data_IF_373363275031
#
_entry.id   IF_373363275031
#
_cell.length_a   1.000
_cell.length_b   1.000
_cell.length_c   1.000
_cell.angle_alpha   90.00
_cell.angle_beta   90.00
_cell.angle_gamma   90.00
#
_symmetry.space_group_name_H-M   'P 1'
#
loop_
_entity.id
_entity.type
_entity.pdbx_description
1 polymer ?
#
# COMPACT_ATOMS: atom_id res chain seq x y z
N UNK A 1 -13.68 -18.63 1.16
CA UNK A 1 -12.49 -17.76 -0.21
C UNK A 1 -11.12 -18.92 0.05
N UNK A 2 -11.39 -20.30 -0.60
CA UNK A 2 -10.28 -20.66 -0.79
C UNK A 2 -9.01 -20.13 -1.62
N UNK A 3 -8.03 -20.10 -0.83
CA UNK A 3 -6.92 -19.58 -0.22
C UNK A 3 -6.08 -19.87 -1.73
N UNK A 4 -5.32 -19.15 -2.60
CA UNK A 4 -4.04 -19.09 -3.19
C UNK A 4 -2.87 -19.75 -2.88
N UNK A 5 -3.00 -21.47 -3.05
CA UNK A 5 -1.62 -21.16 -2.02
C UNK A 5 -0.33 -20.77 -2.91
N UNK A 6 0.09 -20.73 -3.68
CA UNK A 6 1.11 -19.36 -4.35
C UNK A 6 1.53 -17.93 -3.97
N UNK A 7 0.01 -17.61 -3.55
CA UNK A 7 0.67 -16.11 -2.59
C UNK A 7 0.86 -16.44 -1.32
N UNK A 8 0.52 -17.52 -0.60
CA UNK A 8 1.19 -18.10 0.58
C UNK A 8 2.66 -17.94 0.44
N UNK A 9 3.30 -18.78 -0.31
CA UNK A 9 4.33 -18.29 -1.29
C UNK A 9 4.98 -17.73 -0.97
N UNK A 10 4.83 -16.92 -1.54
CA UNK A 10 4.89 -15.11 -2.09
C UNK A 10 5.44 -14.24 -0.77
N UNK A 11 4.27 -14.26 -0.08
CA UNK A 11 4.00 -13.32 1.55
C UNK A 11 5.15 -14.01 1.78
N UNK A 12 5.00 -15.32 2.49
CA UNK A 12 6.61 -16.21 3.13
C UNK A 12 7.91 -15.60 2.52
N UNK A 13 8.42 -15.40 1.46
CA UNK A 13 9.06 -14.79 1.26
C UNK A 13 9.60 -13.33 1.44
N UNK A 14 8.46 -12.32 1.48
CA UNK A 14 8.52 -11.69 1.98
C UNK A 14 9.08 -11.51 3.66
N UNK A 15 8.45 -12.00 4.39
CA UNK A 15 8.58 -12.65 5.80
C UNK A 15 9.99 -12.79 5.79
N UNK A 16 10.75 -13.60 5.11
CA UNK A 16 12.27 -13.65 5.07
C UNK A 16 12.90 -12.57 4.97
N UNK A 17 12.67 -12.02 4.02
CA UNK A 17 13.33 -10.58 3.38
C UNK A 17 13.59 -9.83 3.99
N UNK A 18 12.19 -9.38 4.67
CA UNK A 18 12.18 -8.40 6.19
C UNK A 18 13.15 -8.30 7.19
N UNK A 19 12.94 -9.85 7.35
CA UNK A 19 13.55 -10.85 8.60
C UNK A 19 15.36 -9.92 8.36
N UNK A 20 15.66 -10.92 7.06
CA UNK A 20 17.03 -10.32 6.50
C UNK A 20 17.53 -8.79 6.25
N UNK A 21 16.64 -7.94 6.39
CA UNK A 21 16.88 -7.10 6.23
C UNK A 21 16.81 -6.03 8.09
N UNK A 22 16.59 -6.77 8.93
CA UNK A 22 15.83 -6.22 9.88
C UNK A 22 17.06 -6.36 11.15
N UNK A 23 17.77 -5.40 11.29
CA UNK A 23 18.82 -5.19 12.62
C UNK A 23 18.31 -5.97 13.81
N UNK A 24 16.86 -6.10 14.34
CA UNK A 24 16.36 -6.39 15.53
C UNK A 24 16.24 -7.58 15.37
N UNK A 25 16.74 -8.60 14.47
CA UNK A 25 16.57 -9.77 14.32
C UNK A 25 17.88 -10.58 14.73
N UNK A 26 17.81 -11.59 14.84
CA UNK A 26 19.43 -13.21 14.99
C UNK A 26 19.45 -13.37 13.40
N UNK A 27 18.59 -12.92 12.52
CA UNK A 27 18.44 -13.32 11.26
C UNK A 27 19.08 -11.88 10.34
N UNK A 28 19.42 -10.74 10.82
CA UNK A 28 20.23 -9.82 9.72
C UNK A 28 21.61 -9.78 8.98
N UNK A 29 20.91 -10.08 7.89
CA UNK A 29 22.17 -10.03 6.99
C UNK A 29 22.68 -11.85 6.92
N UNK A 30 21.78 -13.05 7.45
CA UNK A 30 22.09 -14.09 7.56
C UNK A 30 22.38 -15.07 6.33
N UNK A 31 23.71 -15.55 5.96
CA UNK A 31 23.72 -16.29 4.91
C UNK A 31 22.75 -17.35 4.64
N UNK A 32 22.44 -18.23 5.55
CA UNK A 32 21.63 -19.54 5.75
C UNK A 32 19.91 -18.92 5.68
N UNK A 33 19.25 -17.65 5.69
CA UNK A 33 18.47 -16.71 5.46
C UNK A 33 17.92 -16.46 3.69
N UNK A 34 19.21 -15.95 3.30
CA UNK A 34 19.65 -15.73 2.41
C UNK A 34 19.46 -16.51 0.92
N UNK A 35 20.67 -17.89 1.46
CA UNK A 35 19.86 -18.96 0.73
C UNK A 35 18.30 -19.67 0.29
N UNK A 36 17.44 -19.54 1.68
CA UNK A 36 16.52 -20.01 1.46
C UNK A 36 15.74 -18.67 0.78
N UNK A 37 15.87 -17.55 0.90
CA UNK A 37 15.27 -16.58 -0.04
C UNK A 37 15.80 -16.98 -1.28
N UNK A 38 16.63 -17.42 -1.92
CA UNK A 38 17.34 -17.39 -3.45
C UNK A 38 16.55 -18.97 -3.48
N UNK A 39 16.60 -19.91 -2.54
CA UNK A 39 16.04 -21.34 -2.98
C UNK A 39 14.32 -20.85 -3.52
N UNK A 40 13.83 -20.26 -2.69
CA UNK A 40 12.44 -19.84 -2.74
C UNK A 40 11.61 -19.06 -3.98
N UNK A 41 12.56 -18.08 -4.45
CA UNK A 41 12.78 -17.22 -5.31
C UNK A 41 13.11 -17.97 -6.81
N UNK A 42 13.36 -18.98 -6.55
CA UNK A 42 14.24 -19.83 -7.76
C UNK A 42 13.44 -20.47 -7.70
N UNK A 43 12.26 -21.15 -7.33
CA UNK A 43 11.27 -21.89 -7.10
C UNK A 43 10.07 -21.96 -7.95
N UNK A 44 9.82 -20.37 -7.25
CA UNK A 44 8.60 -19.42 -8.48
C UNK A 44 9.30 -19.16 -9.23
N UNK A 45 10.52 -19.07 -9.86
CA UNK A 45 10.74 -18.61 -11.43
C UNK A 45 10.33 -19.72 -11.85
N UNK A 46 11.02 -20.58 -11.67
CA UNK A 46 10.54 -21.94 -12.13
C UNK A 46 9.13 -22.28 -11.94
N UNK A 47 8.52 -22.65 -11.55
CA UNK A 47 6.76 -23.15 -11.46
C UNK A 47 5.85 -21.80 -11.79
N UNK A 48 6.19 -20.57 -11.96
CA UNK A 48 5.32 -19.75 -12.82
C UNK A 48 4.00 -19.72 -12.61
N UNK A 49 3.72 -19.69 -11.28
CA UNK A 49 2.04 -20.09 -10.91
C UNK A 49 1.13 -19.12 -11.39
N UNK A 50 -0.30 -19.82 -12.06
CA UNK A 50 -0.83 -18.59 -12.46
C UNK A 50 -1.84 -18.49 -11.91
N UNK A 51 -2.48 -17.60 -11.62
CA UNK A 51 -4.15 -17.70 -10.75
C UNK A 51 -5.40 -17.29 -11.99
N UNK A 52 -6.79 -18.37 -11.31
CA UNK A 52 -7.80 -17.97 -12.45
C UNK A 52 -7.63 -16.62 -11.63
N UNK A 53 -8.40 -15.63 -10.90
CA UNK A 53 -8.45 -14.42 -10.59
C UNK A 53 -7.30 -13.62 -11.35
N UNK A 54 -7.58 -13.02 -12.00
CA UNK A 54 -6.64 -11.79 -12.52
C UNK A 54 -5.79 -10.59 -12.02
N UNK A 55 -6.79 -10.54 -10.38
CA UNK A 55 -5.87 -9.37 -9.51
C UNK A 55 -5.17 -10.20 -9.07
N UNK A 56 -4.69 -11.14 -8.66
CA UNK A 56 -3.75 -11.76 -8.20
C UNK A 56 -2.36 -11.36 -8.97
N UNK A 57 -2.47 -12.25 -10.29
CA UNK A 57 -1.36 -12.24 -11.38
C UNK A 57 -1.45 -10.95 -11.85
N UNK A 58 -1.75 -9.33 -11.86
CA UNK A 58 -1.38 -8.32 -12.23
C UNK A 58 -1.14 -7.69 -11.11
N UNK A 59 -1.94 -7.51 -9.79
CA UNK A 59 -2.08 -6.57 -8.61
C UNK A 59 -0.73 -7.26 -7.26
N UNK A 60 -1.97 -8.38 -6.61
CA UNK A 60 -1.21 -8.92 -5.94
C UNK A 60 -0.63 -9.42 -5.69
N UNK A 61 0.47 -10.29 -6.80
CA UNK A 61 2.07 -11.15 -6.60
C UNK A 61 2.82 -9.95 -7.08
N UNK A 62 2.28 -9.25 -8.06
CA UNK A 62 3.42 -7.96 -8.41
C UNK A 62 3.78 -7.28 -7.16
N UNK A 63 2.88 -6.44 -6.11
CA UNK A 63 2.87 -5.91 -5.14
C UNK A 63 3.39 -6.85 -3.87
N UNK A 64 3.22 -7.93 -3.61
CA UNK A 64 4.35 -8.76 -2.83
C UNK A 64 5.46 -8.96 -3.19
N UNK A 65 5.31 -9.57 -4.08
CA UNK A 65 7.03 -10.16 -4.86
C UNK A 65 8.21 -9.05 -5.19
N UNK A 66 7.19 -7.80 -5.84
CA UNK A 66 7.89 -6.24 -6.05
C UNK A 66 8.37 -6.00 -5.25
N UNK A 67 7.96 -5.73 -3.77
CA UNK A 67 8.57 -5.72 -2.43
C UNK A 67 9.77 -6.24 -2.06
N UNK A 68 9.47 -7.75 -2.13
CA UNK A 68 10.63 -8.74 -2.65
C UNK A 68 12.12 -8.03 -3.01
N UNK A 69 12.03 -7.83 -4.52
CA UNK A 69 12.97 -7.88 -4.78
C UNK A 69 13.30 -6.14 -5.11
N UNK A 70 13.00 -5.63 -4.55
CA UNK A 70 13.38 -3.90 -4.02
C UNK A 70 14.42 -4.00 -2.58
N UNK A 71 13.64 -4.55 -1.60
CA UNK A 71 14.43 -4.71 -0.46
C UNK A 71 14.99 -5.96 -0.70
N UNK A 72 15.52 -6.71 -1.59
CA UNK A 72 16.75 -7.70 -1.90
C UNK A 72 17.37 -8.07 -2.90
N UNK A 73 17.45 -6.45 -4.01
CA UNK A 73 17.75 -6.21 -4.72
C UNK A 73 19.47 -6.62 -4.75
N UNK A 74 20.29 -5.87 -3.74
CA UNK A 74 21.64 -5.74 -3.99
C UNK A 74 21.83 -7.31 -4.27
N UNK A 75 21.36 -8.48 -3.27
CA UNK A 75 21.77 -10.25 -3.77
C UNK A 75 21.24 -10.50 -4.37
N UNK A 76 20.35 -10.16 -5.51
CA UNK A 76 19.76 -10.76 -6.36
C UNK A 76 20.87 -11.00 -7.58
N UNK A 77 20.69 -12.19 -8.03
CA UNK A 77 22.10 -12.39 -9.24
C UNK A 77 21.30 -12.21 -10.05
N UNK A 78 21.95 -11.47 -11.60
CA UNK A 78 21.62 -11.24 -12.76
C UNK A 78 20.73 -11.51 -13.17
N UNK A 79 20.76 -12.95 -13.75
CA UNK A 79 19.29 -13.99 -13.83
C UNK A 79 18.24 -13.81 -12.99
N UNK A 80 18.41 -13.81 -11.68
CA UNK A 80 17.07 -13.84 -11.26
C UNK A 80 16.53 -12.22 -10.89
N UNK A 81 17.01 -11.01 -10.39
CA UNK A 81 17.16 -9.68 -11.16
C UNK A 81 16.03 -9.58 -13.09
N UNK A 82 16.48 -10.32 -13.50
CA UNK A 82 16.06 -10.46 -15.39
C UNK A 82 14.45 -11.05 -14.69
N UNK A 83 14.67 -12.27 -14.12
CA UNK A 83 13.44 -13.03 -14.15
C UNK A 83 12.08 -12.36 -13.25
N UNK A 84 12.61 -11.18 -11.88
CA UNK A 84 12.16 -10.53 -11.10
C UNK A 84 11.27 -9.39 -12.12
N UNK A 85 11.80 -8.44 -13.20
CA UNK A 85 11.34 -7.94 -14.20
C UNK A 85 10.45 -8.84 -14.86
N UNK A 86 10.69 -9.74 -15.11
CA UNK A 86 9.54 -10.60 -16.31
C UNK A 86 8.30 -10.48 -15.01
N UNK A 87 8.66 -11.27 -13.97
CA UNK A 87 7.41 -11.77 -12.94
C UNK A 87 6.11 -9.96 -12.81
N UNK A 88 7.46 -8.87 -12.84
CA UNK A 88 6.75 -7.55 -12.71
C UNK A 88 5.38 -6.71 -13.65
N UNK A 89 6.27 -7.43 -15.32
CA UNK A 89 5.32 -7.37 -16.53
C UNK A 89 4.28 -7.27 -16.40
N UNK A 90 3.68 -8.69 -15.68
CA UNK A 90 2.14 -8.85 -15.63
C UNK A 90 1.32 -7.39 -15.23
N UNK A 91 2.00 -6.17 -14.52
CA UNK A 91 1.09 -5.35 -14.08
C UNK A 91 1.77 -4.12 -14.99
N UNK A 92 0.66 -3.58 -15.35
CA UNK A 92 0.21 -2.71 -16.41
C UNK A 92 -0.53 -1.48 -15.99
N UNK A 93 0.17 -0.23 -16.50
CA UNK A 93 -0.73 1.02 -16.16
C UNK A 93 -2.60 0.44 -16.87
N UNK A 94 -3.46 0.92 -16.33
CA UNK A 94 -5.01 0.80 -16.92
C UNK A 94 -5.97 0.93 -15.65
N UNK A 95 -6.98 0.46 -15.89
CA UNK A 95 -8.12 0.57 -15.11
C UNK A 95 -8.49 2.00 -14.29
N UNK A 96 -9.00 2.06 -12.88
CA UNK A 96 -9.18 3.60 -12.41
C UNK A 96 -9.51 3.37 -10.46
N UNK A 97 -9.33 4.53 -9.86
CA UNK A 97 -9.35 4.32 -8.86
C UNK A 97 -8.13 3.63 -8.59
N UNK A 98 -8.37 2.98 -6.77
CA UNK A 98 -7.64 2.42 -6.02
C UNK A 98 -7.15 0.97 -6.97
N UNK A 99 -7.53 0.03 -7.76
CA UNK A 99 -6.56 -0.24 -8.92
C UNK A 99 -5.74 0.14 -9.85
N UNK A 100 -6.02 1.27 -10.69
CA UNK A 100 -4.91 2.08 -11.05
C UNK A 100 -3.95 2.27 -10.61
N UNK A 101 -3.70 3.22 -9.06
CA UNK A 101 -2.96 3.41 -8.10
C UNK A 101 -2.25 1.90 -7.59
N UNK A 102 -2.71 1.13 -7.36
CA UNK A 102 -2.13 -0.80 -7.29
C UNK A 102 -1.08 -1.13 -8.87
N UNK A 103 -1.38 -1.03 -9.75
CA UNK A 103 -0.61 -1.35 -11.10
C UNK A 103 0.14 -0.60 -11.00
N UNK A 104 -0.13 1.10 -10.81
CA UNK A 104 1.13 2.10 -11.18
C UNK A 104 2.28 1.97 -10.01
N UNK A 105 2.19 1.71 -8.63
CA UNK A 105 2.88 1.42 -8.45
C UNK A 105 3.82 0.33 -8.83
N UNK A 106 3.15 -0.93 -9.22
CA UNK A 106 3.79 -2.37 -8.79
C UNK A 106 4.62 -2.06 -10.66
N UNK A 107 4.04 -0.99 -11.58
CA UNK A 107 5.11 -0.60 -12.51
C UNK A 107 6.27 0.31 -12.16
N UNK A 108 5.83 1.09 -10.89
CA UNK A 108 6.77 2.03 -10.26
C UNK A 108 7.96 0.98 -9.94
N UNK A 109 7.91 0.23 -9.10
CA UNK A 109 8.36 -1.21 -8.70
C UNK A 109 9.65 -1.73 -9.40
N UNK A 110 9.09 -2.09 -10.84
CA UNK A 110 9.71 -2.79 -12.05
C UNK A 110 10.41 -1.50 -12.25
N UNK A 111 10.30 -0.10 -12.74
CA UNK A 111 10.82 0.53 -13.44
C UNK A 111 12.23 0.84 -12.49
N UNK A 112 12.01 0.75 -10.57
CA UNK A 112 13.42 0.90 -10.19
C UNK A 112 14.19 -0.22 -10.33
N UNK A 113 13.69 -1.35 -10.40
CA UNK A 113 14.91 -2.42 -10.66
C UNK A 113 15.30 -2.14 -12.16
N UNK A 114 14.77 -1.75 -12.93
CA UNK A 114 15.66 -1.71 -14.39
C UNK A 114 16.03 0.04 -14.56
N UNK A 115 16.21 0.78 -13.41
CA UNK A 115 16.83 2.11 -13.43
C UNK A 115 16.10 2.65 -14.18
N UNK A 116 14.83 2.80 -15.05
CA UNK A 116 14.38 3.46 -15.77
C UNK A 116 13.21 4.86 -15.08
N UNK A 117 14.35 6.11 -14.81
CA UNK A 117 13.81 6.87 -14.43
C UNK A 117 12.12 7.99 -14.73
N UNK A 118 12.71 7.61 -16.68
CA UNK A 118 11.10 7.60 -16.79
C UNK A 118 9.96 7.27 -16.88
N UNK A 119 10.07 5.99 -17.22
CA UNK A 119 8.91 5.07 -16.50
C UNK A 119 8.46 5.24 -15.05
N UNK A 120 9.76 5.40 -13.85
CA UNK A 120 9.60 5.98 -12.62
C UNK A 120 8.12 6.94 -12.43
N UNK A 121 8.35 8.38 -13.59
CA UNK A 121 8.05 9.41 -13.36
C UNK A 121 7.02 9.08 -14.19
N UNK A 122 6.46 8.68 -14.78
CA UNK A 122 5.17 8.09 -15.80
C UNK A 122 4.75 7.47 -14.95
N UNK A 123 5.00 6.38 -13.73
CA UNK A 123 4.34 5.70 -12.88
C UNK A 123 3.79 6.38 -11.32
N UNK A 124 4.63 7.56 -11.12
CA UNK A 124 4.31 8.90 -10.41
C UNK A 124 2.91 9.74 -10.62
N UNK A 125 3.04 9.67 -11.87
CA UNK A 125 1.99 10.86 -12.52
C UNK A 125 0.42 9.87 -12.86
N UNK A 126 0.40 8.97 -12.71
CA UNK A 126 -0.51 7.92 -13.04
C UNK A 126 -1.30 7.97 -11.52
N UNK A 127 -0.24 7.40 -10.32
CA UNK A 127 -0.45 7.48 -9.06
C UNK A 127 -1.43 8.64 -9.05
N UNK A 128 -0.64 10.03 -9.01
CA UNK A 128 -1.26 11.20 -8.83
C UNK A 128 -2.31 11.81 -9.55
N UNK A 129 -2.70 11.34 -10.57
CA UNK A 129 -3.71 11.39 -11.88
C UNK A 129 -5.21 11.11 -11.03
N UNK A 130 -5.22 10.11 -10.06
CA UNK A 130 -6.27 9.68 -8.87
C UNK A 130 -6.62 10.32 -7.85
N UNK A 131 -5.56 11.87 -7.68
CA UNK A 131 -5.86 12.20 -6.30
C UNK A 131 -6.85 13.61 -7.07
N UNK A 132 -8.23 13.38 -7.30
CA UNK A 132 -9.21 13.95 -7.91
C UNK A 132 -10.38 13.53 -7.07
N UNK A 133 -11.66 14.51 -7.35
CA UNK A 133 -12.91 14.56 -6.90
C UNK A 133 -13.22 14.63 -8.02
N UNK A 134 -14.84 13.54 -8.06
CA UNK A 134 -15.79 13.79 -9.17
C UNK A 134 -15.68 12.99 -9.60
N UNK A 135 -14.51 11.89 -10.14
CA UNK A 135 -14.69 10.91 -11.12
C UNK A 135 -15.34 9.54 -11.01
N UNK A 136 -15.83 8.60 -11.86
CA UNK A 136 -16.93 7.67 -12.14
C UNK A 136 -16.44 7.02 -10.77
N UNK A 137 -15.00 6.31 -10.27
CA UNK A 137 -14.54 5.74 -9.52
C UNK A 137 -13.35 6.89 -8.79
N UNK A 138 -13.18 6.60 -7.47
CA UNK A 138 -11.90 7.55 -6.65
C UNK A 138 -12.83 8.37 -5.88
N UNK A 139 -12.00 9.16 -5.61
CA UNK A 139 -12.83 10.57 -4.49
C UNK A 139 -13.96 10.93 -5.13
N UNK A 140 -15.07 11.03 -4.34
CA UNK A 140 -16.14 11.66 -5.18
C UNK A 140 -16.30 13.54 -4.22
N UNK A 141 -17.31 14.27 -5.00
CA UNK A 141 -17.23 15.53 -4.85
C UNK A 141 -17.93 15.68 -3.02
N UNK A 142 -18.73 14.42 -2.30
CA UNK A 142 -19.21 14.65 -1.32
C UNK A 142 -17.92 13.88 -0.28
N UNK A 143 -16.96 13.90 -0.66
CA UNK A 143 -16.06 13.17 -0.22
C UNK A 143 -16.31 11.62 0.32
N UNK A 144 -17.28 10.94 -0.44
CA UNK A 144 -16.81 9.44 -0.12
C UNK A 144 -15.98 8.53 -1.08
N UNK A 145 -15.81 7.39 -1.07
CA UNK A 145 -14.70 6.58 -1.96
C UNK A 145 -15.55 5.37 -2.97
N UNK A 146 -15.59 5.58 -4.23
CA UNK A 146 -16.33 4.90 -5.08
C UNK A 146 -15.07 4.17 -5.44
N UNK A 147 -15.47 1.87 -5.62
CA UNK A 147 -14.59 1.41 -6.75
C UNK A 147 -15.88 0.44 -7.03
N UNK A 148 -15.57 0.16 -8.19
CA UNK A 148 -16.91 -0.81 -8.78
C UNK A 148 -18.17 0.15 -9.10
N UNK A 149 -18.09 1.24 -10.11
CA UNK A 149 -19.19 1.95 -10.33
C UNK A 149 -19.01 2.54 -8.81
N UNK A 150 -20.55 2.84 -8.99
CA UNK A 150 -21.21 3.83 -7.16
C UNK A 150 -21.21 2.90 -6.39
N UNK A 151 -20.37 2.43 -5.43
CA UNK A 151 -20.30 1.36 -5.20
C UNK A 151 -19.17 2.28 -3.45
N UNK A 152 -20.24 2.67 -2.83
CA UNK A 152 -19.50 3.25 -1.54
C UNK A 152 -18.22 2.16 -0.63
N UNK A 153 -16.81 2.49 -0.74
CA UNK A 153 -15.64 1.14 -0.42
C UNK A 153 -14.99 2.13 0.19
N UNK A 154 -15.32 2.65 1.37
CA UNK A 154 -14.64 3.53 2.21
C UNK A 154 -13.65 2.77 3.13
N UNK A 155 -14.05 1.71 3.67
CA UNK A 155 -13.46 0.61 4.22
C UNK A 155 -12.58 -0.72 3.58
N UNK A 156 -12.72 -0.56 2.18
CA UNK A 156 -11.98 -1.74 1.41
C UNK A 156 -11.12 -0.80 0.51
N UNK A 157 -11.32 -0.39 -0.46
CA UNK A 157 -10.55 0.23 -1.90
C UNK A 157 -10.05 1.56 -1.09
N UNK A 158 -11.18 2.44 -0.73
CA UNK A 158 -10.71 3.61 -0.54
C UNK A 158 -9.78 3.56 0.62
N UNK A 159 -9.93 2.88 1.92
CA UNK A 159 -9.17 2.41 3.01
C UNK A 159 -7.35 2.23 2.30
N UNK A 160 -7.72 1.67 1.29
CA UNK A 160 -6.64 1.58 0.49
C UNK A 160 -5.88 2.37 -0.26
N UNK A 161 -6.47 2.91 -0.84
CA UNK A 161 -5.76 4.32 -1.46
C UNK A 161 -5.49 5.72 -0.64
N UNK A 162 -6.17 5.78 0.43
CA UNK A 162 -5.69 6.51 1.77
C UNK A 162 -4.42 6.32 2.13
N UNK A 163 -4.51 4.62 2.48
CA UNK A 163 -2.87 4.18 2.83
C UNK A 163 -1.53 4.15 1.79
N UNK A 164 -2.50 3.85 0.64
CA UNK A 164 -1.41 4.00 -0.38
C UNK A 164 -1.04 5.72 -0.82
N UNK A 165 -1.75 6.27 -0.82
CA UNK A 165 -1.29 7.82 -0.90
C UNK A 165 -0.65 8.37 0.12
N UNK A 166 -0.75 8.07 1.44
CA UNK A 166 -0.04 8.75 2.34
C UNK A 166 1.73 8.15 2.32
N UNK A 167 1.41 6.65 1.81
CA UNK A 167 2.71 5.83 1.78
C UNK A 167 3.69 6.65 0.71
N UNK A 168 2.77 6.99 -0.47
CA UNK A 168 3.67 7.67 -1.55
C UNK A 168 3.84 9.06 -1.04
N UNK A 169 2.45 10.14 -0.55
CA UNK A 169 2.84 11.44 -0.04
C UNK A 169 4.70 10.97 0.61
N UNK A 170 4.78 10.38 1.55
CA UNK A 170 6.33 9.99 2.76
C UNK A 170 7.51 10.31 1.26
N UNK A 171 7.32 8.51 0.94
CA UNK A 171 8.27 8.44 -0.11
C UNK A 171 8.89 9.45 -1.08
N UNK A 172 7.88 10.04 -1.38
CA UNK A 172 8.17 11.87 -2.83
C UNK A 172 8.53 12.62 -1.90
N UNK A 173 8.30 12.59 -0.90
CA UNK A 173 8.50 13.99 0.39
C UNK A 173 10.18 14.54 -0.20
N UNK A 174 10.11 15.54 -0.73
CA UNK A 174 11.55 16.11 -0.62
C UNK A 174 12.35 15.80 -2.14
N UNK A 175 11.77 15.39 -2.60
CA UNK A 175 11.80 14.89 -4.16
C UNK A 175 11.61 15.75 -5.22
N UNK A 176 11.90 15.78 -6.39
CA UNK A 176 10.91 16.08 -7.46
C UNK A 176 9.85 15.16 -7.52
N UNK A 177 9.26 14.33 -7.51
CA UNK A 177 8.21 13.47 -7.64
C UNK A 177 7.37 13.93 -6.73
N UNK A 178 7.95 14.91 -5.33
CA UNK A 178 6.83 15.11 -4.32
C UNK A 178 4.99 15.83 -4.93
N UNK A 179 4.33 15.09 -4.22
CA UNK A 179 2.68 15.26 -4.84
C UNK A 179 2.58 17.23 -4.33
N UNK A 180 1.76 17.49 -5.31
CA UNK A 180 1.38 19.41 -4.83
C UNK A 180 0.76 19.29 -3.59
N UNK A 181 0.46 20.78 -3.40
CA UNK A 181 -0.08 21.21 -2.57
C UNK A 181 -1.66 20.90 -2.35
N UNK A 182 -2.33 21.55 -3.86
CA UNK A 182 -3.51 21.07 -4.01
C UNK A 182 -3.17 19.15 -3.69
N UNK A 183 -2.78 18.52 -4.66
CA UNK A 183 -3.32 17.03 -4.56
C UNK A 183 -2.96 16.81 -2.65
N UNK A 184 -1.76 17.27 -2.06
CA UNK A 184 -2.22 16.68 -0.45
C UNK A 184 -3.24 17.35 0.37
N UNK A 185 -3.75 18.94 -0.11
CA UNK A 185 -5.09 19.23 0.15
C UNK A 185 -6.35 18.34 0.26
N UNK A 186 -6.53 17.82 -1.21
CA UNK A 186 -7.64 16.76 -1.34
C UNK A 186 -7.21 15.29 -0.61
N UNK A 187 -5.91 14.86 0.07
CA UNK A 187 -5.89 13.25 0.68
C UNK A 187 -6.85 13.74 1.78
N UNK A 188 -5.72 15.08 2.54
CA UNK A 188 -6.30 15.56 3.82
C UNK A 188 -7.66 15.57 3.90
N UNK A 189 -8.23 16.58 3.36
CA UNK A 189 -9.61 16.98 2.97
C UNK A 189 -10.35 15.67 2.91
N UNK A 190 -10.04 14.48 2.27
CA UNK A 190 -10.59 13.24 2.47
C UNK A 190 -10.68 12.68 3.55
N UNK A 191 -9.80 12.58 4.68
CA UNK A 191 -9.73 11.93 5.65
C UNK A 191 -10.65 12.87 6.61
N UNK A 192 -10.57 14.56 6.70
CA UNK A 192 -11.70 15.33 7.56
C UNK A 192 -13.09 15.02 7.53
N UNK A 193 -13.35 15.39 5.96
CA UNK A 193 -14.44 15.56 5.56
C UNK A 193 -15.02 14.04 4.90
N UNK A 194 -14.10 13.07 4.97
CA UNK A 194 -14.88 11.94 4.43
C UNK A 194 -14.71 10.75 5.74
N UNK A 195 -13.91 10.33 5.88
CA UNK A 195 -13.51 9.76 6.89
C UNK A 195 -13.90 9.76 7.83
N UNK A 196 -13.51 10.85 8.84
CA UNK A 196 -14.23 11.61 9.69
C UNK A 196 -15.69 10.81 10.78
N UNK A 197 -16.15 11.34 9.61
CA UNK A 197 -17.56 10.97 9.68
C UNK A 197 -18.54 9.28 9.37
N UNK A 198 -17.73 8.45 9.03
CA UNK A 198 -17.38 6.89 9.33
C UNK A 198 -17.03 5.97 10.36
N UNK A 199 -16.20 6.99 11.33
CA UNK A 199 -15.72 6.39 12.55
C UNK A 199 -15.95 6.83 13.98
N UNK A 200 -16.78 6.17 14.48
CA UNK A 200 -16.75 6.24 16.02
C UNK A 200 -15.98 5.20 16.99
N UNK A 201 -15.36 6.62 18.39
CA UNK A 201 -14.75 5.69 18.69
C UNK A 201 -14.34 4.46 18.73
N UNK A 202 -13.01 4.83 17.73
CA UNK A 202 -12.14 4.12 17.27
C UNK A 202 -12.55 2.74 16.35
N UNK A 203 -13.75 2.60 15.98
CA UNK A 203 -14.23 1.70 14.83
C UNK A 203 -14.77 2.63 13.65
N UNK A 204 -14.18 1.77 12.65
CA UNK A 204 -15.27 2.33 11.21
C UNK A 204 -16.87 1.54 11.53
N UNK A 205 -17.88 2.58 10.78
CA UNK A 205 -19.05 1.95 11.07
C UNK A 205 -18.65 0.84 9.22
N UNK A 206 -19.92 -0.55 10.45
CA UNK A 206 -20.14 -1.74 9.71
C UNK A 206 -20.92 -1.54 7.71
N UNK A 207 -21.37 -0.16 7.84
CA UNK A 207 -22.17 -0.26 6.60
C UNK A 207 -21.06 0.54 5.47
N UNK A 208 -19.64 1.63 6.16
CA UNK A 208 -18.86 1.87 5.13
C UNK A 208 -17.32 0.91 5.44
N UNK A 209 -17.44 -0.63 5.84
CA UNK A 209 -16.69 -1.58 5.67
C UNK A 209 -16.27 -2.06 4.10
N UNK A 210 -17.76 -2.05 3.63
CA UNK A 210 -17.37 -2.41 2.17
C UNK A 210 -18.18 -3.79 2.65
N UNK A 211 -16.93 -5.16 1.49
CA UNK A 211 -16.94 -6.14 1.61
C UNK A 211 -16.51 -7.21 2.47
N UNK A 212 -15.88 -6.37 3.07
CA UNK A 212 -14.60 -6.95 4.07
C UNK A 212 -15.14 -6.90 5.42
N UNK A 213 -15.88 -7.87 5.88
CA UNK A 213 -16.49 -8.28 6.98
C UNK A 213 -15.80 -9.15 7.81
N UNK A 214 -14.61 -9.09 8.46
CA UNK A 214 -14.17 -9.63 8.83
C UNK A 214 -14.39 -9.53 10.69
N UNK A 215 -14.28 -10.13 11.77
CA UNK A 215 -13.77 -10.44 12.73
C UNK A 215 -12.88 -8.70 12.88
N UNK A 216 -13.02 -8.08 14.01
CA UNK A 216 -12.25 -7.03 14.55
C UNK A 216 -11.96 -6.26 13.15
N UNK A 217 -12.92 -6.47 12.07
CA UNK A 217 -12.92 -5.13 10.74
C UNK A 217 -12.78 -3.99 11.42
N UNK A 218 -13.94 -3.71 12.34
CA UNK A 218 -14.20 -2.32 12.47
C UNK A 218 -12.58 -1.22 13.00
N UNK A 219 -12.07 -2.60 13.95
CA UNK A 219 -10.83 -1.54 14.87
C UNK A 219 -9.71 -1.70 13.86
N UNK A 220 -9.46 -2.87 13.04
CA UNK A 220 -8.38 -2.60 12.19
C UNK A 220 -8.28 -1.62 11.33
N UNK A 221 -9.42 -1.28 10.44
CA UNK A 221 -9.47 -0.54 9.28
C UNK A 221 -9.49 1.23 10.35
N UNK A 222 -9.94 0.99 11.53
CA UNK A 222 -9.91 2.45 12.35
C UNK A 222 -8.16 2.87 12.15
N UNK A 223 -7.14 2.07 12.71
CA UNK A 223 -6.11 2.19 12.88
C UNK A 223 -5.26 2.14 11.57
N UNK A 224 -5.83 1.60 10.70
CA UNK A 224 -4.89 1.73 9.70
C UNK A 224 -4.91 3.33 8.97
N UNK A 225 -6.37 3.69 9.28
CA UNK A 225 -6.90 4.89 9.22
C UNK A 225 -5.98 5.89 9.36
N UNK A 226 -5.66 5.76 10.88
CA UNK A 226 -4.96 6.74 11.81
C UNK A 226 -3.38 6.45 11.61
N UNK A 227 -2.88 5.33 11.04
CA UNK A 227 -1.64 5.53 10.53
C UNK A 227 -1.42 6.32 9.21
N UNK A 228 -2.30 6.28 8.20
CA UNK A 228 -2.39 7.19 7.05
C UNK A 228 -2.54 8.38 7.50
N UNK A 229 -3.52 9.07 8.45
CA UNK A 229 -3.99 10.54 8.71
C UNK A 229 -2.30 10.71 9.94
N UNK A 230 -2.04 10.10 10.16
CA UNK A 230 -0.43 10.48 11.04
C UNK A 230 0.51 11.11 9.81
N UNK A 231 0.61 10.12 8.44
CA UNK A 231 1.85 10.41 7.62
C UNK A 231 1.53 11.80 6.69
N UNK A 232 0.24 11.45 6.35
CA UNK A 232 -0.88 12.78 5.84
C UNK A 232 -1.21 14.39 6.59
N UNK A 233 -1.07 14.15 7.87
CA UNK A 233 -0.58 15.17 8.95
C UNK A 233 0.88 16.19 8.82
N UNK A 234 1.61 14.99 8.78
CA UNK A 234 3.42 15.49 9.42
C UNK A 234 3.67 16.70 8.85
N UNK A 235 3.45 17.52 8.73
CA UNK A 235 3.99 19.13 8.55
C UNK A 235 2.16 20.23 8.07
N UNK A 236 1.17 19.68 7.60
CA UNK A 236 0.36 20.46 6.56
C UNK A 236 -1.04 20.67 7.26
N UNK A 237 -1.44 19.58 8.32
CA UNK A 237 -2.61 19.67 8.71
C UNK A 237 -3.00 19.06 9.82
N UNK A 238 -3.67 20.34 10.75
CA UNK A 238 -3.86 19.95 12.27
C UNK A 238 -4.82 18.90 12.35
N UNK A 239 -5.75 19.13 11.19
CA UNK A 239 -6.78 17.90 11.16
C UNK A 239 -6.77 16.82 10.70
N UNK A 240 -5.55 16.34 10.39
CA UNK A 240 -4.89 15.15 10.42
C UNK A 240 -4.47 14.38 11.43
N UNK A 241 -3.50 14.97 12.20
CA UNK A 241 -3.23 15.13 12.83
C UNK A 241 -4.34 14.42 14.26
N UNK A 242 -5.48 15.59 14.54
CA UNK A 242 -6.53 15.22 15.42
C UNK A 242 -6.94 14.04 15.27
N UNK A 243 -7.21 13.81 14.21
CA UNK A 243 -8.16 12.51 13.60
C UNK A 243 -7.26 11.09 14.29
N UNK A 244 -5.93 11.18 13.61
CA UNK A 244 -5.27 10.39 14.35
C UNK A 244 -4.67 9.90 15.97
N UNK A 245 -4.59 10.99 16.41
CA UNK A 245 -4.84 11.44 18.13
C UNK A 245 -5.94 10.64 18.19
N UNK A 246 -6.99 10.92 18.08
CA UNK A 246 -8.27 10.76 18.44
C UNK A 246 -8.59 9.01 18.13
N UNK A 247 -8.18 8.88 17.33
CA UNK A 247 -8.44 7.21 16.80
C UNK A 247 -7.55 6.01 17.52
N UNK A 248 -6.30 6.57 17.86
CA UNK A 248 -5.48 6.42 18.58
C UNK A 248 -5.49 6.54 20.39
N UNK A 249 -6.06 7.21 20.81
CA UNK A 249 -6.74 7.60 22.08
C UNK A 249 -7.63 6.35 22.07
N UNK A 250 -8.74 6.33 21.55
CA UNK A 250 -9.94 5.44 21.69
C UNK A 250 -9.46 4.27 21.52
N UNK A 251 -8.70 3.83 20.90
CA UNK A 251 -8.21 1.88 20.76
C UNK A 251 -7.13 2.03 21.78
N UNK A 252 -5.97 2.91 22.15
CA UNK A 252 -4.87 2.40 23.08
C UNK A 252 -4.75 3.23 24.40
N UNK A 253 -4.31 2.70 25.46
CA UNK A 253 -3.93 3.56 26.62
C UNK A 253 -3.33 4.13 26.44
N UNK A 254 -3.42 6.02 27.46
CA UNK A 254 -2.72 6.73 27.07
C UNK A 254 -1.05 6.73 26.84
N UNK A 255 -0.48 5.67 27.62
CA UNK A 255 1.45 5.62 26.74
C UNK A 255 1.66 5.28 25.73
N UNK A 256 0.66 4.60 24.75
CA UNK A 256 0.85 4.59 23.20
C UNK A 256 0.57 5.36 22.64
N UNK A 257 0.03 6.61 23.06
CA UNK A 257 -0.33 7.67 22.20
C UNK A 257 1.17 8.18 21.88
N UNK A 258 1.88 8.43 23.05
CA UNK A 258 3.24 9.28 22.91
C UNK A 258 4.32 8.46 22.61
N UNK A 259 4.08 7.26 22.11
CA UNK A 259 5.04 6.86 21.27
C UNK A 259 5.21 7.22 19.40
N UNK A 260 3.94 7.73 19.37
CA UNK A 260 4.12 8.22 17.73
C UNK A 260 3.87 9.80 17.44
N UNK A 261 3.94 10.59 18.87
CA UNK A 261 4.31 11.80 19.03
C UNK A 261 5.99 12.32 18.73
N UNK A 262 7.01 11.06 19.27
CA UNK A 262 8.19 11.15 19.00
C UNK A 262 8.58 12.12 20.36
N UNK A 263 7.76 12.31 21.69
CA UNK A 263 7.89 12.86 22.90
C UNK A 263 7.77 11.78 24.24
#
# INVERSE_FOLDING_TARGET
>A
RQGWEPKIHAERILELVKLYNSDQTSYYRSSEVEAVIHKALNYWFTAKPVCLNWWYNQIGIPKTLGTVFILFEKQLTPVEKQNAITVMENAKFGMTGQNKVWLAGNVMMRALLQNDYELVKMARDTIASEIVTGGAEGIKDDWCFHQHGAQQQFGNYGLSFVSGMSFFSGLFSGTSLAFDDKQLSILSTLIDKGYRWVIWKGMMDVNALGRQLFHHAPVHKALSLAFAASELGGGESDECVAVATALLRDNYPAPAVNVLTGH
#
